data_IF_144821089517
#
_entry.id   IF_144821089517
#
_cell.length_a   1.000
_cell.length_b   1.000
_cell.length_c   1.000
_cell.angle_alpha   90.00
_cell.angle_beta   90.00
_cell.angle_gamma   90.00
#
_symmetry.space_group_name_H-M   'P 1'
#
loop_
_entity.id
_entity.type
_entity.pdbx_description
1 polymer ?
#
# COMPACT_ATOMS: atom_id res chain seq x y z
N UNK A 1 -16.67 5.08 -9.49
CA UNK A 1 -16.04 4.15 -8.87
C UNK A 1 -17.09 2.81 -9.04
N UNK A 2 -16.88 2.24 -8.88
CA UNK A 2 -18.10 0.58 -8.97
C UNK A 2 -17.10 -0.26 -7.76
N UNK A 3 -18.05 -1.01 -7.28
CA UNK A 3 -17.67 -1.86 -6.65
C UNK A 3 -18.09 -3.44 -5.84
N UNK A 4 -17.13 -4.61 -6.31
CA UNK A 4 -17.71 -5.84 -6.74
C UNK A 4 -17.09 -6.78 -5.96
N UNK A 5 -17.41 -7.84 -5.49
CA UNK A 5 -16.82 -8.88 -5.16
C UNK A 5 -16.14 -9.78 -6.03
N UNK A 6 -14.82 -10.55 -5.48
CA UNK A 6 -14.38 -11.56 -6.68
C UNK A 6 -14.07 -13.17 -5.57
N UNK A 7 -13.96 -14.20 -6.32
CA UNK A 7 -13.11 -15.01 -5.51
C UNK A 7 -12.33 -15.31 -6.61
N UNK A 8 -11.46 -15.93 -6.13
CA UNK A 8 -9.86 -16.22 -6.85
C UNK A 8 -9.93 -17.93 -7.20
N UNK A 9 -9.17 -18.49 -7.56
CA UNK A 9 -9.05 -19.84 -8.12
C UNK A 9 -8.23 -20.84 -6.71
N UNK A 10 -7.70 -19.87 -5.83
CA UNK A 10 -7.35 -20.29 -4.67
C UNK A 10 -8.59 -20.70 -3.48
N UNK A 11 -9.48 -20.19 -3.96
CA UNK A 11 -10.81 -20.01 -2.65
C UNK A 11 -10.87 -18.74 -2.08
N UNK A 12 -9.79 -18.11 -2.09
CA UNK A 12 -9.43 -16.46 -1.41
C UNK A 12 -10.64 -15.67 -1.99
N UNK A 13 -11.45 -14.96 -1.17
CA UNK A 13 -12.25 -14.07 -1.41
C UNK A 13 -12.06 -12.75 -1.55
N UNK A 14 -12.23 -11.28 -2.40
CA UNK A 14 -12.23 -9.81 -1.75
C UNK A 14 -12.95 -9.12 -2.52
N UNK A 15 -12.85 -7.97 -2.30
CA UNK A 15 -13.50 -6.97 -2.60
C UNK A 15 -12.96 -5.99 -4.15
N UNK A 16 -12.97 -5.86 -4.80
CA UNK A 16 -12.29 -4.51 -5.73
C UNK A 16 -13.17 -3.52 -5.89
N UNK A 17 -12.34 -2.50 -5.70
CA UNK A 17 -12.95 -1.15 -6.02
C UNK A 17 -12.21 -0.73 -7.40
N UNK A 18 -12.95 -0.38 -8.49
CA UNK A 18 -12.31 0.05 -9.90
C UNK A 18 -13.30 0.94 -10.24
N UNK A 19 -12.73 1.71 -11.25
CA UNK A 19 -12.78 2.97 -12.14
C UNK A 19 -12.00 2.81 -13.50
N UNK A 20 -12.88 3.90 -14.48
CA UNK A 20 -12.16 4.23 -15.30
C UNK A 20 -12.07 3.07 -16.22
N UNK A 21 -11.76 3.29 -17.68
CA UNK A 21 -11.67 2.52 -19.23
C UNK A 21 -10.21 2.68 -19.69
N UNK A 22 -9.68 2.96 -19.49
CA UNK A 22 -8.06 3.85 -20.22
C UNK A 22 -7.42 1.99 -20.33
N UNK A 23 -6.72 2.22 -21.30
CA UNK A 23 -5.84 1.18 -21.98
C UNK A 23 -4.54 0.60 -20.72
N UNK A 24 -4.10 1.79 -19.51
CA UNK A 24 -3.01 1.84 -18.73
C UNK A 24 -3.78 1.68 -17.47
N UNK A 25 -3.34 0.33 -16.71
CA UNK A 25 -3.84 -0.45 -15.91
C UNK A 25 -2.87 0.52 -14.32
N UNK A 26 -3.81 0.65 -13.68
CA UNK A 26 -3.33 1.03 -11.72
C UNK A 26 -3.77 0.08 -11.11
N UNK A 27 -3.11 -0.45 -10.50
CA UNK A 27 -3.55 -0.97 -8.88
C UNK A 27 -3.00 -1.03 -7.97
N UNK A 28 -3.78 -0.70 -6.86
CA UNK A 28 -3.59 -0.25 -5.58
C UNK A 28 -3.83 -0.68 -4.57
N UNK A 29 -2.70 -1.17 -3.80
CA UNK A 29 -2.72 -2.34 -2.12
C UNK A 29 -2.29 -1.18 -0.82
N UNK A 30 -3.07 -2.11 -0.09
CA UNK A 30 -2.96 -1.02 1.12
C UNK A 30 -1.95 -1.64 2.20
N UNK A 31 -1.91 -0.79 3.25
CA UNK A 31 -0.83 -1.77 3.84
C UNK A 31 -1.67 -2.29 5.48
N UNK A 32 -1.39 -2.36 6.63
CA UNK A 32 -1.13 -3.25 7.51
C UNK A 32 -2.47 -2.17 7.95
N UNK A 33 -3.64 -3.01 8.89
CA UNK A 33 -4.94 -2.89 8.78
C UNK A 33 -5.33 -1.21 8.04
N UNK A 34 -5.05 -1.39 6.46
CA UNK A 34 -5.99 -0.74 5.99
C UNK A 34 -6.83 -1.46 5.26
N UNK A 35 -7.32 -0.83 3.65
CA UNK A 35 -8.29 -1.34 3.38
C UNK A 35 -8.80 -1.05 1.70
N UNK A 36 -8.97 -1.18 0.96
CA UNK A 36 -9.54 -0.75 -0.66
C UNK A 36 -9.65 0.89 -0.56
N UNK A 37 -10.63 1.43 0.28
CA UNK A 37 -11.40 2.28 0.58
C UNK A 37 -9.96 3.29 0.89
N UNK A 38 -9.21 3.04 1.55
CA UNK A 38 -7.79 4.21 1.83
C UNK A 38 -7.43 4.84 0.68
N UNK A 39 -7.77 4.05 -0.91
CA UNK A 39 -7.86 4.73 -2.05
C UNK A 39 -8.67 5.96 -2.14
N UNK A 40 -9.85 6.01 -1.71
CA UNK A 40 -11.25 6.52 -1.89
C UNK A 40 -10.95 8.02 -2.67
N UNK A 41 -9.86 8.75 -2.75
CA UNK A 41 -9.57 10.42 -2.65
C UNK A 41 -8.23 10.27 -3.83
N UNK A 42 -8.15 8.44 -4.48
CA UNK A 42 -7.45 9.11 -5.73
C UNK A 42 -7.92 7.75 -6.92
N UNK A 43 -8.90 7.18 -6.45
CA UNK A 43 -9.47 6.04 -7.49
C UNK A 43 -9.86 6.81 -8.62
N UNK A 44 -10.99 7.83 -8.73
CA UNK A 44 -12.21 8.58 -9.43
C UNK A 44 -10.91 9.47 -10.28
N UNK A 45 -10.22 10.04 -9.44
CA UNK A 45 -9.55 11.38 -9.83
C UNK A 45 -8.28 10.68 -11.24
N UNK A 46 -7.64 9.64 -10.58
CA UNK A 46 -7.01 8.72 -11.77
C UNK A 46 -7.95 8.29 -12.48
N UNK A 47 -8.84 7.86 -12.88
CA UNK A 47 -9.95 7.04 -13.59
C UNK A 47 -10.32 8.46 -14.75
N UNK A 48 -11.02 9.31 -14.31
CA UNK A 48 -10.70 10.92 -15.23
C UNK A 48 -9.60 11.39 -15.73
N UNK A 49 -8.64 11.16 -15.11
CA UNK A 49 -7.53 11.36 -16.08
C UNK A 49 -6.81 10.42 -17.03
N UNK A 50 -8.20 9.31 -17.09
CA UNK A 50 -7.63 8.73 -17.79
C UNK A 50 -6.80 7.29 -17.98
N UNK A 51 -7.32 6.72 -16.39
CA UNK A 51 -6.49 5.44 -16.42
C UNK A 51 -7.59 4.61 -15.58
N UNK A 52 -6.96 3.44 -15.68
CA UNK A 52 -7.87 2.23 -15.18
C UNK A 52 -7.80 1.38 -13.88
N UNK A 53 -8.20 2.19 -13.13
CA UNK A 53 -7.57 1.98 -11.57
C UNK A 53 -8.53 0.53 -10.44
N UNK A 54 -7.78 -0.01 -10.15
CA UNK A 54 -8.01 -1.05 -9.09
C UNK A 54 -7.64 -0.94 -7.86
N UNK A 55 -8.32 -1.29 -6.90
CA UNK A 55 -7.65 -0.94 -5.65
C UNK A 55 -8.23 -2.97 -5.01
N UNK A 56 -7.77 -3.31 -3.78
CA UNK A 56 -8.42 -4.58 -3.84
C UNK A 56 -7.90 -4.89 -2.13
N UNK A 57 -8.76 -5.15 -1.24
CA UNK A 57 -8.55 -5.40 -0.07
C UNK A 57 -7.85 -6.95 0.00
N UNK A 58 -6.39 -6.84 0.41
CA UNK A 58 -5.74 -7.91 0.65
C UNK A 58 -6.16 -8.82 1.88
N UNK A 59 -6.27 -10.54 1.60
CA UNK A 59 -6.86 -11.33 3.06
C UNK A 59 -6.48 -10.83 4.19
N UNK A 60 -7.23 -11.16 4.87
CA UNK A 60 -7.61 -10.64 6.76
C UNK A 60 -7.70 -9.08 6.84
N UNK A 61 -7.77 -8.91 5.59
CA UNK A 61 -8.81 -7.49 5.83
C UNK A 61 -9.53 -6.74 5.22
N UNK A 62 -10.08 -5.69 5.17
CA UNK A 62 -11.35 -4.97 4.46
C UNK A 62 -12.74 -6.14 4.54
N UNK A 63 -12.33 -6.65 3.17
CA UNK A 63 -13.75 -7.31 3.48
C UNK A 63 -13.62 -8.44 2.19
N UNK A 64 -12.08 -8.15 2.71
CA UNK A 64 -12.10 -10.22 1.77
C UNK A 64 -11.92 -11.28 3.36
N UNK A 65 -11.50 -12.42 2.91
CA UNK A 65 -11.19 -13.94 3.65
C UNK A 65 -10.23 -13.30 4.56
N UNK A 66 -11.24 -14.04 5.93
CA UNK A 66 -10.66 -13.29 7.28
C UNK A 66 -10.60 -14.44 8.07
N UNK A 67 -9.93 -15.08 9.06
CA UNK A 67 -9.79 -16.01 9.47
C UNK A 67 -8.83 -16.95 10.02
N UNK A 68 -9.10 -18.01 10.94
CA UNK A 68 -7.92 -19.24 10.91
C UNK A 68 -7.59 -19.61 9.66
N UNK A 69 -6.02 -19.92 9.39
CA UNK A 69 -6.01 -20.21 8.45
C UNK A 69 -5.40 -19.61 6.65
N UNK A 70 -6.26 -18.35 6.94
CA UNK A 70 -5.88 -17.46 5.89
C UNK A 70 -4.05 -16.59 6.29
N UNK A 71 -3.82 -17.33 4.65
CA UNK A 71 -2.30 -16.60 4.95
C UNK A 71 -2.42 -15.34 4.96
N UNK A 72 -1.46 -14.68 6.08
CA UNK A 72 -1.43 -13.32 6.36
C UNK A 72 0.61 -12.82 6.37
N UNK A 73 0.86 -12.85 5.16
CA UNK A 73 2.66 -12.65 5.02
C UNK A 73 2.79 -12.01 3.35
N UNK A 74 3.94 -11.42 3.23
CA UNK A 74 4.38 -10.99 2.20
C UNK A 74 4.13 -12.16 0.99
N UNK A 75 4.74 -13.05 0.62
CA UNK A 75 4.48 -13.94 0.02
C UNK A 75 3.12 -14.57 -0.37
N UNK A 76 2.11 -14.65 0.83
CA UNK A 76 1.42 -14.60 0.56
C UNK A 76 0.47 -13.82 -0.16
N UNK A 77 0.54 -12.56 -0.03
CA UNK A 77 -0.01 -11.08 -0.67
C UNK A 77 0.47 -11.25 -2.10
N UNK A 78 1.37 -11.30 -2.33
CA UNK A 78 2.24 -11.59 -3.87
C UNK A 78 1.47 -12.49 -4.25
N UNK A 79 1.13 -13.65 -4.22
CA UNK A 79 0.63 -14.63 -4.57
C UNK A 79 -0.58 -14.34 -5.37
N UNK A 80 -1.20 -14.05 -4.12
CA UNK A 80 -3.34 -13.19 -3.86
C UNK A 80 -2.77 -12.28 -5.17
N UNK A 81 -1.96 -11.34 -5.55
CA UNK A 81 -2.13 -10.19 -5.95
C UNK A 81 -1.62 -10.45 -7.64
N UNK A 82 -0.95 -12.25 -7.60
CA UNK A 82 -0.86 -12.43 -9.13
C UNK A 82 -2.27 -13.27 -9.35
N UNK A 83 -3.01 -13.66 -8.70
CA UNK A 83 -4.70 -14.29 -8.96
C UNK A 83 -5.64 -12.98 -9.12
N UNK A 84 -5.31 -12.17 -8.35
CA UNK A 84 -6.08 -10.85 -8.45
C UNK A 84 -6.17 -10.26 -9.52
N UNK A 85 -4.93 -9.98 -10.49
CA UNK A 85 -4.12 -9.36 -11.70
C UNK A 85 -5.11 -10.21 -12.86
N UNK A 86 -4.84 -11.59 -12.73
CA UNK A 86 -5.60 -12.25 -13.90
C UNK A 86 -6.61 -12.58 -13.48
N UNK A 87 -7.75 -12.79 -12.58
CA UNK A 87 -9.02 -12.76 -12.51
C UNK A 87 -9.49 -11.55 -12.67
N UNK A 88 -9.02 -10.44 -12.99
CA UNK A 88 -9.40 -8.91 -13.96
C UNK A 88 -8.77 -9.01 -14.98
N UNK A 89 -8.30 -9.73 -15.45
CA UNK A 89 -7.77 -9.59 -16.69
C UNK A 89 -6.58 -8.87 -17.07
N UNK A 90 -5.82 -8.06 -15.94
CA UNK A 90 -4.91 -7.31 -15.96
C UNK A 90 -3.22 -7.71 -16.73
N UNK A 91 -3.49 -7.66 -17.99
CA UNK A 91 -1.83 -8.29 -18.41
C UNK A 91 -1.05 -7.55 -18.09
N UNK A 92 -0.69 -6.22 -17.27
CA UNK A 92 0.09 -5.40 -17.16
C UNK A 92 -0.10 -4.08 -16.34
N UNK A 93 0.46 -4.04 -15.44
CA UNK A 93 -0.21 -2.54 -14.96
C UNK A 93 1.12 -1.91 -14.03
N UNK A 94 0.69 -0.70 -14.07
CA UNK A 94 1.61 0.41 -12.82
C UNK A 94 1.10 0.05 -11.27
N UNK A 95 1.76 -0.42 -10.68
CA UNK A 95 1.49 -1.18 -9.52
C UNK A 95 2.00 -0.30 -8.29
N UNK A 96 0.89 -0.22 -7.03
CA UNK A 96 1.10 1.14 -6.00
C UNK A 96 0.88 0.69 -4.78
N UNK A 97 1.55 0.35 -4.06
CA UNK A 97 1.16 -0.08 -2.22
C UNK A 97 1.75 1.33 -1.29
N UNK A 98 1.14 0.95 -0.44
CA UNK A 98 2.24 1.44 0.99
C UNK A 98 2.32 0.82 1.82
N UNK A 99 3.31 1.21 2.72
CA UNK A 99 3.49 0.43 3.77
C UNK A 99 3.78 -1.42 3.51
N UNK A 100 3.35 -1.67 3.71
CA UNK A 100 3.39 -3.36 3.72
C UNK A 100 2.63 -3.57 2.50
N UNK A 101 1.88 -3.03 1.70
CA UNK A 101 1.72 -3.06 0.75
C UNK A 101 2.40 -2.84 -0.10
N UNK A 102 3.61 -2.03 0.16
CA UNK A 102 4.70 -1.24 -0.62
C UNK A 102 5.52 -2.65 -0.91
N UNK A 103 5.54 -3.29 0.24
CA UNK A 103 6.52 -4.74 0.84
C UNK A 103 5.77 -5.59 -0.73
N UNK A 104 4.54 -5.56 -0.47
CA UNK A 104 4.15 -6.64 -1.54
C UNK A 104 4.09 -6.44 -2.77
N UNK A 105 4.03 -5.04 -3.30
CA UNK A 105 4.04 -4.92 -4.46
C UNK A 105 5.32 -4.69 -5.11
N UNK A 106 6.01 -4.59 -4.47
CA UNK A 106 7.64 -4.59 -4.80
C UNK A 106 8.28 -6.31 -5.03
N UNK A 107 7.61 -6.77 -4.16
CA UNK A 107 8.14 -8.51 -3.96
C UNK A 107 7.25 -9.28 -5.36
N UNK A 108 6.03 -8.73 -5.62
CA UNK A 108 5.32 -9.07 -6.83
C UNK A 108 5.53 -8.79 -8.28
N UNK A 109 6.38 -7.31 -8.49
CA UNK A 109 7.34 -7.12 -9.63
C UNK A 109 8.22 -7.82 -9.65
N UNK A 110 9.36 -8.31 -8.47
CA UNK A 110 10.71 -9.45 -9.02
C UNK A 110 10.05 -10.54 -9.22
N UNK A 111 9.09 -10.87 -8.83
CA UNK A 111 8.60 -12.36 -9.38
C UNK A 111 7.87 -12.28 -10.88
N UNK A 112 7.15 -11.43 -11.01
CA UNK A 112 6.92 -10.98 -12.36
C UNK A 112 6.76 -9.53 -13.08
N UNK A 113 8.05 -9.61 -13.23
CA UNK A 113 8.60 -8.90 -13.69
C UNK A 113 7.61 -7.96 -15.09
N UNK A 114 7.55 -9.22 -16.15
CA UNK A 114 6.91 -8.91 -17.29
C UNK A 114 5.18 -8.42 -17.03
N UNK A 115 4.26 -8.21 -16.11
CA UNK A 115 3.38 -7.79 -15.38
C UNK A 115 3.54 -6.72 -14.93
N UNK A 116 4.34 -5.79 -15.03
CA UNK A 116 4.44 -4.53 -14.20
C UNK A 116 5.36 -3.56 -15.23
N UNK A 117 4.78 -2.60 -15.27
CA UNK A 117 5.52 -1.25 -15.98
C UNK A 117 6.38 -0.55 -15.49
N UNK A 118 5.96 -0.09 -14.11
CA UNK A 118 6.48 0.51 -12.93
C UNK A 118 5.87 0.19 -11.61
N UNK A 119 6.54 0.59 -10.58
CA UNK A 119 6.29 0.71 -9.16
C UNK A 119 6.12 1.98 -8.29
N UNK A 120 5.56 1.97 -7.49
CA UNK A 120 5.36 3.33 -6.78
C UNK A 120 4.81 2.85 -5.38
N UNK A 121 5.62 3.19 -4.40
CA UNK A 121 6.16 2.93 -3.04
C UNK A 121 6.20 4.26 -2.30
N UNK A 122 4.75 3.69 -1.81
CA UNK A 122 4.54 5.39 -0.82
C UNK A 122 4.73 4.83 0.88
N UNK A 123 5.23 5.04 1.73
CA UNK A 123 5.76 4.77 2.98
C UNK A 123 6.60 3.40 3.23
N UNK A 124 6.84 3.06 2.15
CA UNK A 124 7.01 1.60 2.22
C UNK A 124 7.71 0.53 3.03
N UNK A 125 7.28 -0.48 4.06
CA UNK A 125 8.63 -1.21 4.18
C UNK A 125 9.12 -2.36 3.36
N UNK A 126 9.74 -3.00 3.72
CA UNK A 126 10.55 -4.10 3.22
C UNK A 126 11.72 -3.98 2.09
N UNK A 127 12.01 -2.39 1.88
CA UNK A 127 12.77 -2.45 1.45
C UNK A 127 14.70 -2.05 2.13
N UNK A 128 14.48 -2.16 3.33
CA UNK A 128 15.28 -2.20 4.55
C UNK A 128 15.18 -2.66 5.48
N UNK A 129 16.31 -3.75 6.25
CA UNK A 129 15.26 -4.39 7.56
C UNK A 129 15.10 -2.82 8.54
N UNK A 130 14.00 -3.14 9.59
CA UNK A 130 13.64 -1.95 10.28
C UNK A 130 13.83 -2.47 12.14
N UNK A 131 14.38 -3.37 11.83
CA UNK A 131 15.09 -3.79 13.23
C UNK A 131 13.75 -4.54 14.33
N UNK A 132 14.21 -5.49 15.10
CA UNK A 132 13.19 -6.24 16.32
C UNK A 132 12.24 -5.21 16.98
N UNK A 133 12.42 -4.15 17.29
CA UNK A 133 12.10 -3.57 18.42
C UNK A 133 10.54 -2.60 17.59
N UNK A 134 11.27 -1.96 16.05
CA UNK A 134 9.89 -1.76 15.58
C UNK A 134 9.12 -2.82 14.46
N UNK A 135 9.87 -3.87 14.46
CA UNK A 135 8.34 -4.50 14.50
C UNK A 135 7.97 -5.25 15.35
N UNK A 136 8.14 -5.04 16.75
CA UNK A 136 7.11 -5.60 18.09
C UNK A 136 6.43 -4.17 18.15
N UNK A 137 6.97 -3.03 17.52
CA UNK A 137 5.61 -2.24 17.74
C UNK A 137 4.63 -2.35 16.67
N UNK A 138 4.78 -2.51 15.68
CA UNK A 138 3.68 -2.40 14.49
C UNK A 138 3.06 -3.84 15.03
N UNK A 139 3.99 -4.91 15.37
CA UNK A 139 3.31 -6.11 15.84
C UNK A 139 2.02 -6.13 16.74
N UNK A 140 2.28 -5.09 17.96
CA UNK A 140 1.26 -4.71 19.18
C UNK A 140 0.00 -3.84 18.53
N UNK A 141 0.76 -2.54 17.51
CA UNK A 141 -0.63 -2.31 16.58
C UNK A 141 -1.31 -3.02 16.02
N UNK A 142 -0.97 -3.85 15.25
CA UNK A 142 -1.58 -4.69 14.50
C UNK A 142 -2.64 -5.72 15.20
N UNK A 143 -1.85 -6.01 16.66
CA UNK A 143 -3.19 -7.08 17.55
C UNK A 143 -3.80 -6.01 18.16
N UNK A 144 -4.05 -4.94 18.37
CA UNK A 144 -4.52 -3.82 19.13
C UNK A 144 -5.55 -3.28 18.66
N UNK A 145 -7.03 -4.19 18.70
CA UNK A 145 -7.88 -3.70 17.27
C UNK A 145 -8.93 -3.18 18.41
N UNK A 146 -8.85 -2.34 19.43
CA UNK A 146 -9.70 -1.70 20.21
C UNK A 146 -10.07 -0.27 19.22
N UNK A 147 -11.44 0.24 19.75
CA UNK A 147 -11.59 1.23 19.38
C UNK A 147 -10.47 2.67 19.40
N UNK A 148 -9.71 2.24 20.79
CA UNK A 148 -9.16 3.72 21.06
C UNK A 148 -7.20 2.97 20.18
N UNK A 149 -7.56 1.88 20.46
CA UNK A 149 -6.42 1.66 19.22
C UNK A 149 -6.17 2.00 18.31
N UNK A 150 -7.84 1.54 17.55
CA UNK A 150 -7.53 2.03 15.70
C UNK A 150 -7.82 3.81 15.66
N UNK A 151 -8.19 4.13 16.48
CA UNK A 151 -7.96 5.77 16.85
C UNK A 151 -6.68 6.08 17.12
N UNK A 152 -5.99 5.46 17.68
CA UNK A 152 -4.22 5.85 18.16
C UNK A 152 -3.56 5.56 16.71
N UNK A 153 -4.00 4.68 16.10
CA UNK A 153 -3.37 4.59 14.96
C UNK A 153 -3.63 5.25 14.00
N UNK A 154 -5.05 5.90 13.50
CA UNK A 154 -4.68 6.83 12.40
C UNK A 154 -4.38 7.94 12.77
N UNK A 155 -4.31 8.57 14.48
CA UNK A 155 -3.69 9.24 14.24
C UNK A 155 -2.14 9.61 14.42
N UNK A 156 -1.82 8.19 14.71
CA UNK A 156 -0.20 8.59 13.88
C UNK A 156 0.58 8.07 12.69
N UNK A 157 -0.85 7.37 11.82
CA UNK A 157 -0.53 7.50 10.22
C UNK A 157 -0.75 8.83 9.63
N UNK A 158 -2.27 9.58 9.85
CA UNK A 158 -2.01 10.65 9.76
C UNK A 158 -1.46 12.00 9.90
N UNK A 159 -1.12 12.84 9.50
CA UNK A 159 -0.37 14.42 9.98
C UNK A 159 -1.86 15.35 10.49
N UNK A 160 -2.37 15.64 10.12
CA UNK A 160 -3.81 15.93 9.65
C UNK A 160 -4.89 15.20 10.79
N UNK A 161 -5.10 15.86 12.14
CA UNK A 161 -5.97 15.58 12.83
C UNK A 161 -6.96 15.75 12.69
N UNK A 162 -7.78 16.55 12.04
CA UNK A 162 -8.79 16.42 11.48
C UNK A 162 -9.47 15.12 10.49
N UNK A 163 -8.37 14.27 9.83
CA UNK A 163 -8.96 13.53 9.36
C UNK A 163 -9.34 11.86 9.73
N UNK A 164 -8.86 12.33 10.90
CA UNK A 164 -9.29 10.74 12.60
C UNK A 164 -10.33 11.46 12.74
N UNK A 165 -11.83 11.59 11.68
CA UNK A 165 -12.89 11.60 12.52
C UNK A 165 -13.85 10.03 13.21
N UNK A 166 -15.01 10.63 13.77
CA UNK A 166 -15.24 9.86 14.80
C UNK A 166 -15.49 8.68 14.02
N UNK A 167 -15.95 8.69 13.05
CA UNK A 167 -16.94 8.02 12.10
C UNK A 167 -16.03 6.78 11.30
N UNK A 168 -14.71 7.38 10.85
CA UNK A 168 -13.77 6.32 10.44
C UNK A 168 -12.99 5.75 11.26
N UNK A 169 -13.30 5.97 12.42
CA UNK A 169 -12.68 5.42 13.66
C UNK A 169 -13.33 4.02 14.09
N UNK A 170 -15.09 4.51 13.84
CA UNK A 170 -16.04 3.58 13.66
C UNK A 170 -16.20 2.52 12.70
N UNK A 171 -16.25 2.74 11.46
CA UNK A 171 -16.19 2.04 10.30
C UNK A 171 -15.04 1.12 10.64
N UNK A 172 -13.71 1.92 10.96
CA UNK A 172 -12.26 1.14 11.07
C UNK A 172 -12.78 -0.39 11.85
N UNK A 173 -12.99 0.17 13.08
CA UNK A 173 -13.38 -0.71 14.54
C UNK A 173 -14.07 -1.64 14.01
N UNK A 174 -15.58 -1.83 13.68
CA UNK A 174 -16.35 -2.83 13.02
C UNK A 174 -15.79 -3.44 12.00
N UNK A 175 -14.76 -3.14 11.02
CA UNK A 175 -14.46 -4.02 9.53
C UNK A 175 -13.23 -4.81 10.56
N UNK A 176 -12.43 -3.81 11.13
CA UNK A 176 -11.14 -4.82 12.24
C UNK A 176 -11.82 -6.16 13.41
N UNK A 177 -12.83 -5.77 13.41
CA UNK A 177 -13.58 -6.68 14.68
C UNK A 177 -14.35 -8.17 13.71
N UNK A 178 -14.76 -7.48 12.82
CA UNK A 178 -15.50 -8.61 11.92
C UNK A 178 -15.35 -10.40 12.21
N UNK A 179 -15.99 -10.62 11.53
CA UNK A 179 -15.69 -12.33 12.10
C UNK A 179 -14.35 -12.96 11.31
N UNK A 180 -14.02 -13.35 12.02
CA UNK A 180 -12.09 -14.05 11.61
C UNK A 180 -11.11 -12.97 11.42
N UNK A 181 -11.54 -11.82 11.70
CA UNK A 181 -10.43 -10.28 11.32
C UNK A 181 -9.18 -10.78 12.65
N UNK A 182 -9.45 -10.97 13.92
CA UNK A 182 -8.66 -10.92 14.78
C UNK A 182 -7.38 -11.77 14.72
N UNK A 183 -8.09 -13.17 14.25
CA UNK A 183 -7.30 -14.35 14.15
C UNK A 183 -6.18 -13.93 12.80
N UNK A 184 -7.13 -13.15 11.83
CA UNK A 184 -6.09 -12.63 10.64
C UNK A 184 -4.73 -11.40 11.03
N UNK A 185 -4.90 -10.92 11.81
CA UNK A 185 -4.34 -9.88 12.26
C UNK A 185 -3.17 -10.36 13.22
N UNK A 186 -3.54 -11.61 14.27
CA UNK A 186 -2.31 -12.38 14.74
C UNK A 186 -1.42 -12.85 14.10
N UNK A 187 -2.22 -13.47 13.13
CA UNK A 187 -1.04 -14.24 11.88
C UNK A 187 0.11 -12.92 11.56
N UNK A 188 -0.63 -11.84 11.03
CA UNK A 188 0.41 -10.70 10.40
C UNK A 188 0.91 -10.64 11.11
N UNK A 189 0.34 -10.13 12.27
CA UNK A 189 1.51 -9.67 13.51
C UNK A 189 2.90 -10.84 13.72
N UNK A 190 2.19 -11.59 13.98
CA UNK A 190 3.17 -12.99 14.34
C UNK A 190 4.16 -13.14 13.20
N UNK A 191 4.26 -12.94 11.65
CA UNK A 191 4.67 -12.95 10.50
C UNK A 191 5.34 -10.99 10.57
N UNK A 192 4.99 -10.55 10.80
CA UNK A 192 5.67 -9.37 10.72
C UNK A 192 6.72 -9.25 11.89
N UNK A 193 6.42 -9.86 13.23
CA UNK A 193 7.63 -10.17 14.32
C UNK A 193 8.94 -10.38 14.36
N UNK A 194 8.05 -11.63 13.46
CA UNK A 194 9.68 -12.71 12.68
C UNK A 194 10.12 -12.58 11.62
N UNK A 195 9.29 -12.84 10.54
CA UNK A 195 9.94 -12.91 9.45
C UNK A 195 9.99 -11.74 8.02
N UNK A 196 9.49 -10.76 8.80
CA UNK A 196 9.08 -9.34 7.41
C UNK A 196 10.80 -8.89 7.33
N UNK A 197 11.56 -8.89 8.27
CA UNK A 197 13.24 -8.62 8.13
C UNK A 197 14.23 -9.66 7.06
N UNK A 198 13.57 -10.96 7.12
CA UNK A 198 14.00 -11.83 6.21
C UNK A 198 13.88 -11.79 5.13
N UNK A 199 12.50 -11.48 4.41
CA UNK A 199 11.96 -11.17 3.24
C UNK A 199 12.21 -9.28 2.77
N UNK A 200 13.23 -8.68 3.25
CA UNK A 200 13.58 -7.30 2.78
C UNK A 200 13.86 -7.89 1.20
N UNK A 201 13.80 -6.86 0.17
CA UNK A 201 13.63 -7.03 -1.08
C UNK A 201 14.77 -5.55 -2.20
N UNK A 202 14.72 -4.67 -0.74
CA UNK A 202 15.98 -3.67 -1.68
C UNK A 202 17.41 -3.81 -2.44
N UNK A 203 17.72 -4.84 -2.11
CA UNK A 203 18.81 -5.25 -3.05
C UNK A 203 18.40 -5.93 -3.77
N UNK A 204 17.47 -6.85 -3.89
CA UNK A 204 16.97 -7.30 -5.18
C UNK A 204 16.66 -6.47 -6.11
N UNK A 205 15.82 -5.67 -5.78
CA UNK A 205 15.20 -4.46 -6.13
C UNK A 205 16.38 -3.40 -6.92
N UNK A 206 16.95 -3.48 -6.41
CA UNK A 206 18.24 -2.54 -6.83
C UNK A 206 19.03 -3.11 -8.12
N UNK A 207 18.74 -4.06 -8.37
CA UNK A 207 19.23 -5.07 -9.58
C UNK A 207 18.40 -5.23 -10.35
N UNK A 208 17.12 -4.74 -10.57
CA UNK A 208 16.12 -4.98 -11.73
C UNK A 208 16.47 -3.27 -12.26
N UNK A 209 15.77 -3.46 -13.52
CA UNK A 209 15.36 -2.18 -14.65
C UNK A 209 13.86 -1.59 -14.18
N UNK A 210 13.22 -2.10 -13.79
CA UNK A 210 12.01 -1.33 -13.07
C UNK A 210 12.29 -0.10 -12.77
N UNK A 211 11.21 0.88 -13.24
CA UNK A 211 11.48 2.35 -12.68
C UNK A 211 10.36 2.05 -11.47
N UNK A 212 11.15 2.77 -9.97
CA UNK A 212 10.40 3.28 -8.76
C UNK A 212 10.17 4.60 -8.47
N UNK A 213 9.24 4.63 -8.33
CA UNK A 213 8.72 6.03 -7.78
C UNK A 213 8.18 5.75 -5.90
N UNK A 214 9.55 6.62 -5.09
CA UNK A 214 9.20 6.18 -3.66
C UNK A 214 8.01 7.65 -3.05
N UNK A 215 7.27 7.51 -2.48
CA UNK A 215 6.48 8.80 -2.20
C UNK A 215 6.61 8.50 -0.22
N UNK A 216 6.89 9.83 -0.17
CA UNK A 216 6.90 9.68 1.59
C UNK A 216 6.56 11.07 1.97
N UNK A 217 5.67 11.05 2.96
CA UNK A 217 5.05 12.55 3.84
C UNK A 217 6.25 12.68 4.84
N UNK A 218 6.73 14.22 4.77
CA UNK A 218 8.08 14.19 5.57
C UNK A 218 7.61 14.26 6.84
N UNK A 219 6.27 14.18 7.68
CA UNK A 219 5.88 13.69 8.87
C UNK A 219 5.47 12.55 9.34
N UNK A 220 6.14 11.41 8.46
CA UNK A 220 5.95 10.02 9.02
C UNK A 220 6.42 9.70 9.74
N UNK A 221 5.63 9.28 10.88
CA UNK A 221 6.49 8.73 12.05
C UNK A 221 6.07 7.08 12.09
N UNK A 222 5.52 6.44 11.09
CA UNK A 222 5.50 5.08 11.24
C UNK A 222 6.64 4.28 10.16
N UNK A 223 6.98 5.03 9.22
CA UNK A 223 8.37 4.54 8.78
C UNK A 223 8.97 5.93 8.19
N UNK A 224 10.30 5.95 8.84
CA UNK A 224 10.47 7.62 9.01
C UNK A 224 11.36 7.95 7.21
N UNK A 225 10.75 9.01 7.14
CA UNK A 225 11.75 9.65 5.33
C UNK A 225 12.78 9.14 5.34
N UNK A 226 13.95 8.42 6.22
CA UNK A 226 15.35 8.28 6.02
C UNK A 226 15.58 6.94 5.76
N UNK A 227 13.82 5.98 5.83
CA UNK A 227 14.44 5.21 4.77
C UNK A 227 13.56 5.20 3.32
N UNK A 228 12.69 6.11 2.56
CA UNK A 228 12.62 6.20 1.74
C UNK A 228 14.11 7.06 1.34
N UNK A 229 14.67 7.89 1.73
CA UNK A 229 15.89 8.49 1.54
C UNK A 229 17.08 7.42 1.04
N UNK A 230 17.24 6.54 2.02
CA UNK A 230 18.38 5.47 2.00
C UNK A 230 17.88 4.50 0.53
N UNK A 231 16.44 4.11 0.76
CA UNK A 231 16.33 3.79 -0.71
C UNK A 231 15.96 4.43 -1.88
N UNK A 232 16.39 5.75 -2.04
CA UNK A 232 17.02 6.30 -2.90
C UNK A 232 18.19 6.09 -3.61
N UNK A 233 18.80 5.93 -2.55
CA UNK A 233 20.36 5.83 -2.91
C UNK A 233 21.01 5.02 -3.47
N UNK A 234 19.94 3.73 -2.91
CA UNK A 234 20.19 1.89 -3.11
C UNK A 234 19.68 2.07 -4.83
N UNK A 235 18.39 2.43 -5.51
CA UNK A 235 17.71 2.01 -6.64
C UNK A 235 17.77 3.01 -7.48
N UNK A 236 19.07 2.92 -8.31
CA UNK A 236 19.21 4.01 -9.63
C UNK A 236 18.58 4.43 -10.38
N UNK A 237 17.18 3.35 -10.15
CA UNK A 237 16.42 3.56 -11.74
C UNK A 237 15.18 4.25 -10.35
N UNK A 238 15.01 4.76 -9.14
CA UNK A 238 14.07 5.44 -8.59
C UNK A 238 14.54 6.68 -8.65
N UNK A 239 13.03 7.68 -8.17
CA UNK A 239 12.71 8.99 -7.69
C UNK A 239 12.21 8.83 -6.41
N UNK A 240 13.03 9.97 -6.06
CA UNK A 240 11.66 10.34 -4.57
C UNK A 240 11.18 11.50 -4.63
N UNK A 241 10.12 11.67 -4.03
CA UNK A 241 8.62 12.69 -4.00
C UNK A 241 8.71 12.38 -2.34
N UNK A 242 8.96 13.78 -1.42
CA UNK A 242 8.46 14.32 -0.41
C UNK A 242 7.55 15.21 -0.52
N UNK A 243 6.60 15.17 0.43
CA UNK A 243 5.18 15.59 0.52
C UNK A 243 5.41 16.50 1.89
N UNK A 244 5.54 17.41 2.08
CA UNK A 244 5.28 18.24 3.25
C UNK A 244 3.75 18.36 3.67
N UNK A 245 3.32 18.36 4.75
CA UNK A 245 2.26 18.42 5.76
C UNK A 245 1.23 17.09 5.17
N UNK A 246 2.76 16.25 5.07
CA UNK A 246 1.30 14.72 5.12
C UNK A 246 2.50 13.64 5.97
N UNK A 247 1.67 12.72 6.74
CA UNK A 247 2.58 11.63 7.31
C UNK A 247 2.57 10.32 6.61
N UNK A 248 2.27 9.07 6.99
CA UNK A 248 1.94 7.68 6.59
C UNK A 248 1.66 7.34 5.44
N UNK A 249 0.33 8.27 5.20
CA UNK A 249 -0.51 7.90 4.17
C UNK A 249 -0.51 9.49 3.51
N UNK A 250 0.38 9.80 2.71
CA UNK A 250 0.49 11.03 2.09
C UNK A 250 -0.47 10.72 0.59
N UNK A 251 -0.74 9.74 0.38
CA UNK A 251 -2.10 9.53 -0.46
C UNK A 251 -3.30 10.24 -0.20
N UNK A 252 -3.68 9.65 0.36
CA UNK A 252 -4.88 10.02 1.65
C UNK A 252 -4.99 11.60 2.01
N UNK A 253 -4.03 11.99 2.49
CA UNK A 253 -3.61 13.72 3.14
C UNK A 253 -3.72 14.41 2.03
N UNK A 254 -2.58 14.36 0.99
CA UNK A 254 -2.72 15.12 -0.09
C UNK A 254 -2.55 14.52 -0.98
N UNK A 255 -4.04 14.20 -1.58
CA UNK A 255 -4.11 13.26 -3.07
C UNK A 255 -4.51 14.20 -4.57
N UNK A 256 -4.25 15.55 -4.15
CA UNK A 256 -4.30 16.37 -5.60
C UNK A 256 -2.46 16.05 -5.79
N UNK A 257 -1.33 16.40 -4.93
CA UNK A 257 -0.14 16.21 -5.19
C UNK A 257 0.21 14.89 -5.32
N UNK A 258 -0.54 13.85 -4.58
CA UNK A 258 -0.22 12.17 -4.88
C UNK A 258 -0.45 11.67 -6.46
N UNK A 259 -1.80 12.36 -6.80
CA UNK A 259 -2.60 11.91 -7.89
C UNK A 259 -1.57 12.23 -9.27
N UNK A 260 -1.40 13.87 -9.16
CA UNK A 260 -0.67 14.27 -10.05
C UNK A 260 1.16 13.70 -10.55
N UNK A 261 1.82 13.26 -9.35
CA UNK A 261 2.48 12.70 -9.51
C UNK A 261 2.61 11.43 -9.51
N UNK A 262 1.85 10.12 -9.15
CA UNK A 262 1.18 8.89 -10.00
C UNK A 262 1.05 9.19 -11.51
N UNK A 263 0.05 9.91 -11.71
CA UNK A 263 -0.49 9.97 -13.40
C UNK A 263 0.99 10.46 -13.95
N UNK A 264 1.72 11.45 -13.34
CA UNK A 264 3.14 11.47 -14.73
C UNK A 264 3.82 10.79 -14.18
N UNK A 265 4.23 9.76 -13.00
CA UNK A 265 4.91 8.26 -13.13
C UNK A 265 4.41 7.40 -14.45
N UNK A 266 3.42 6.94 -14.21
CA UNK A 266 2.51 5.89 -15.10
C UNK A 266 2.35 6.66 -16.30
N UNK A 267 2.74 7.75 -16.85
CA UNK A 267 2.86 8.22 -18.00
C UNK A 267 4.44 8.11 -18.28
N UNK A 268 4.95 8.04 -17.83
CA UNK A 268 6.50 7.76 -18.09
C UNK A 268 6.72 9.34 -18.12
N UNK A 269 6.12 10.21 -17.07
CA UNK A 269 6.75 11.57 -17.36
C UNK A 269 7.36 12.19 -15.88
N UNK A 270 8.20 11.28 -15.03
CA UNK A 270 8.14 11.20 -13.56
C UNK A 270 9.16 11.87 -13.07
N UNK A 271 9.02 13.20 -12.19
CA UNK A 271 10.19 14.32 -11.44
C UNK A 271 10.18 15.55 -12.39
N UNK A 272 8.54 15.60 -13.21
CA UNK A 272 8.14 16.75 -13.53
C UNK A 272 7.35 17.86 -13.00
N UNK A 273 6.34 17.44 -11.98
CA UNK A 273 5.35 17.47 -11.56
C UNK A 273 6.00 18.54 -10.19
N UNK A 274 5.86 19.97 -10.27
CA UNK A 274 6.02 20.87 -9.07
C UNK A 274 4.72 21.46 -8.27
N UNK A 275 4.61 21.64 -6.95
CA UNK A 275 3.54 21.87 -6.04
C UNK A 275 4.30 22.16 -5.17
N UNK A 276 3.33 23.53 -4.70
CA UNK A 276 3.65 23.59 -2.92
C UNK A 276 3.74 22.57 -2.02
N UNK A 277 4.89 22.08 -1.23
CA UNK A 277 4.97 21.16 -0.35
C UNK A 277 5.20 19.89 -0.98
N UNK A 278 5.71 19.80 -2.35
CA UNK A 278 6.55 18.43 -3.18
C UNK A 278 7.87 19.16 -3.36
N UNK A 279 8.59 18.34 -2.54
CA UNK A 279 10.24 17.85 -3.38
C UNK A 279 10.53 16.63 -4.05
N UNK A 280 11.67 16.72 -4.56
CA UNK A 280 12.15 15.54 -5.67
C UNK A 280 13.78 15.58 -4.95
N UNK A 281 13.92 14.18 -4.80
CA UNK A 281 15.74 13.67 -4.61
C UNK A 281 15.32 12.81 -5.33
#
# INVERSE_FOLDING_TARGET
>A
MIHFPITLPSGAFTRVLAAGHGDRHVVLVHGTGGRADRWSRNIDALAEAGLRVWAVDLPGHGYASKGKGVPCSVPAYRAFLAEVMDALAIPKATIVGTSLGGHVVASHALEHPQRVERIVLVGSMGLVPIGQEARNRIQAGANNQTREGVESKLRRVMHDPALTTPELVEEEWRINNSAGALDSFATLGNYIAIDLDNDVIGETLAKSSLPVLLVWGEEDKTVAPAVGRQAREMLANSQLALIAGAAHTAYYEKPEIFNAILWDFAMGRAGRHTADGLSWS
#
